data_IF_764496670198
#
_entry.id   IF_764496670198
#
_cell.length_a   1.000
_cell.length_b   1.000
_cell.length_c   1.000
_cell.angle_alpha   90.00
_cell.angle_beta   90.00
_cell.angle_gamma   90.00
#
_symmetry.space_group_name_H-M   'P 1'
#
loop_
_entity.id
_entity.type
_entity.pdbx_description
1 polymer ?
#
# COMPACT_ATOMS: atom_id res chain seq x y z
N UNK A 1 -22.41 7.07 18.54
CA UNK A 1 -22.27 6.05 17.51
C UNK A 1 -22.16 7.64 16.46
N UNK A 2 -20.54 7.14 15.74
CA UNK A 2 -20.27 7.79 14.54
C UNK A 2 -20.69 6.57 13.22
N UNK A 3 -21.64 7.40 12.34
CA UNK A 3 -22.22 6.45 11.30
C UNK A 3 -20.79 5.96 10.17
N UNK A 4 -21.12 4.86 10.06
CA UNK A 4 -20.65 3.87 9.35
C UNK A 4 -19.46 4.92 8.23
N UNK A 5 -18.23 4.91 8.55
CA UNK A 5 -17.27 5.42 7.29
C UNK A 5 -17.45 4.34 6.19
N UNK A 6 -17.86 5.21 4.80
CA UNK A 6 -17.16 4.16 3.89
C UNK A 6 -16.41 3.59 3.79
N UNK A 7 -16.26 1.96 3.85
CA UNK A 7 -14.79 1.52 3.13
C UNK A 7 -14.41 1.68 2.22
N UNK A 8 -13.90 2.59 2.01
CA UNK A 8 -13.15 3.28 0.20
C UNK A 8 -12.08 1.94 0.15
N UNK A 9 -12.51 0.33 -0.24
CA UNK A 9 -12.04 -0.08 -0.47
C UNK A 9 -10.41 0.64 -0.79
N UNK A 10 -9.26 0.38 0.14
CA UNK A 10 -8.01 1.26 -0.30
C UNK A 10 -7.41 0.53 -1.46
N UNK A 11 -7.14 1.28 -1.87
CA UNK A 11 -6.09 0.91 -3.15
C UNK A 11 -4.89 -0.04 -2.99
N UNK A 12 -3.87 -0.27 -4.18
CA UNK A 12 -2.95 -0.69 -4.03
C UNK A 12 -1.81 0.16 -3.29
N UNK A 13 -1.70 -0.05 -1.97
CA UNK A 13 -0.83 0.76 -1.33
C UNK A 13 0.69 1.59 -1.90
N UNK A 14 0.94 1.04 -2.92
CA UNK A 14 2.56 0.99 -3.29
C UNK A 14 3.33 -0.13 -2.76
N UNK A 15 4.70 -0.40 -3.26
CA UNK A 15 5.26 -1.44 -3.49
C UNK A 15 6.16 -1.56 -1.75
N UNK A 16 6.61 -0.07 -1.42
CA UNK A 16 6.98 -0.20 -0.36
C UNK A 16 6.65 -0.75 1.23
N UNK A 17 4.85 -0.44 0.82
CA UNK A 17 3.73 -0.44 1.95
C UNK A 17 3.36 -1.70 1.58
N UNK A 18 3.49 -2.07 0.48
CA UNK A 18 2.76 -3.80 0.21
C UNK A 18 4.19 -5.11 1.19
N UNK A 19 5.06 -4.65 1.11
CA UNK A 19 6.37 -5.35 0.87
C UNK A 19 7.11 -4.95 2.28
N UNK A 20 6.34 -4.63 3.43
CA UNK A 20 7.08 -3.32 4.14
C UNK A 20 8.46 -4.49 5.11
N UNK A 21 8.12 -6.09 5.28
CA UNK A 21 8.28 -7.02 6.41
C UNK A 21 9.42 -7.40 5.37
N UNK A 22 9.62 -7.31 4.06
CA UNK A 22 10.76 -8.10 3.29
C UNK A 22 11.80 -6.74 2.69
N UNK A 23 11.28 -5.61 3.30
CA UNK A 23 12.55 -4.61 2.87
C UNK A 23 13.21 -3.76 3.70
N UNK A 24 14.42 -3.61 3.89
CA UNK A 24 15.34 -3.17 4.46
C UNK A 24 15.08 -1.00 5.11
N UNK A 25 13.63 -1.23 5.55
CA UNK A 25 13.02 -0.04 5.73
C UNK A 25 12.16 0.08 7.18
N UNK A 26 12.44 1.48 7.97
CA UNK A 26 12.48 1.39 9.00
C UNK A 26 10.87 2.68 9.51
N UNK A 27 10.45 2.53 9.84
CA UNK A 27 9.44 3.35 10.49
C UNK A 27 9.52 5.29 10.16
N UNK A 28 10.86 5.24 9.73
CA UNK A 28 11.50 6.68 9.18
C UNK A 28 11.24 6.79 8.33
N UNK A 29 11.64 5.36 7.38
CA UNK A 29 12.01 6.08 5.64
C UNK A 29 10.86 6.75 5.64
N UNK A 30 10.57 7.69 4.70
CA UNK A 30 9.68 8.16 3.95
C UNK A 30 9.30 7.37 2.50
N UNK A 31 8.00 7.24 2.85
CA UNK A 31 7.67 6.36 1.70
C UNK A 31 7.23 7.42 0.31
N UNK A 32 7.48 7.46 -0.58
CA UNK A 32 7.03 7.92 -1.81
C UNK A 32 6.68 6.90 -2.69
N UNK A 33 5.72 7.06 -3.40
CA UNK A 33 5.43 5.99 -4.47
C UNK A 33 4.26 6.40 -5.58
N UNK A 34 4.59 5.72 -6.35
CA UNK A 34 3.20 6.43 -7.66
C UNK A 34 2.30 5.13 -7.64
N UNK A 35 1.99 4.58 -6.52
CA UNK A 35 1.34 3.33 -6.67
C UNK A 35 1.75 2.08 -7.45
N UNK A 36 3.20 1.91 -7.69
CA UNK A 36 4.15 1.39 -8.22
C UNK A 36 3.57 -0.23 -7.89
N UNK A 37 3.88 -1.49 -9.07
CA UNK A 37 3.54 -3.02 -8.61
C UNK A 37 2.34 -3.40 -8.81
N UNK A 38 1.62 -4.35 -8.06
CA UNK A 38 0.51 -5.41 -8.57
C UNK A 38 0.44 -5.16 -10.11
N UNK A 39 1.61 -5.23 -10.62
CA UNK A 39 0.92 -5.25 -12.26
C UNK A 39 -0.08 -6.66 -12.05
N UNK A 40 -0.81 -6.58 -13.35
CA UNK A 40 -1.53 -8.06 -13.75
C UNK A 40 -0.98 -8.90 -14.08
N UNK A 41 -1.04 -10.18 -13.95
CA UNK A 41 -0.22 -11.27 -14.27
C UNK A 41 -1.38 -11.80 -15.18
N UNK A 42 -1.27 -11.74 -17.04
CA UNK A 42 -1.68 -12.74 -17.96
C UNK A 42 -1.39 -13.74 -18.23
N UNK A 43 -2.21 -15.06 -18.36
CA UNK A 43 -1.89 -16.32 -18.33
C UNK A 43 -1.57 -16.27 -20.30
#
# INVERSE_FOLDING_TARGET
MPSDISTYQAGWPGLIEAYRSFLPVSASTPVVTLQEGNTPLIE
#
